data_IF_499597159544
#
_entry.id   IF_499597159544
#
_cell.length_a   1.000
_cell.length_b   1.000
_cell.length_c   1.000
_cell.angle_alpha   90.00
_cell.angle_beta   90.00
_cell.angle_gamma   90.00
#
_symmetry.space_group_name_H-M   'P 1'
#
loop_
_entity.id
_entity.type
_entity.pdbx_description
1 polymer ?
#
# COMPACT_ATOMS: atom_id res chain seq x y z
N UNK A 1 -6.37 0.51 16.65
CA UNK A 1 -6.90 -0.65 16.57
C UNK A 1 -6.28 -1.32 15.44
N UNK A 2 -5.74 -2.62 14.94
CA UNK A 2 -4.48 -3.18 14.15
C UNK A 2 -5.66 -3.54 13.23
N UNK A 3 -5.55 -2.97 11.30
CA UNK A 3 -6.59 -3.99 10.73
C UNK A 3 -6.21 -5.31 10.89
N UNK A 4 -7.00 -6.18 10.42
CA UNK A 4 -7.23 -7.75 10.10
C UNK A 4 -6.58 -7.79 8.44
N UNK A 5 -5.45 -7.95 8.65
CA UNK A 5 -4.51 -8.04 6.95
C UNK A 5 -5.01 -9.47 6.78
N UNK A 6 -5.24 -10.40 7.24
CA UNK A 6 -5.87 -11.92 6.64
C UNK A 6 -7.18 -11.47 5.84
N UNK A 7 -8.18 -10.59 6.44
CA UNK A 7 -9.16 -10.55 5.93
C UNK A 7 -9.32 -9.85 4.78
N UNK A 8 -8.01 -8.93 4.91
CA UNK A 8 -7.59 -7.52 4.03
C UNK A 8 -7.31 -8.49 2.79
N UNK A 9 -6.24 -8.97 3.10
CA UNK A 9 -5.40 -9.96 1.74
C UNK A 9 -6.70 -11.40 1.24
N UNK A 10 -7.52 -11.87 1.83
CA UNK A 10 -8.36 -12.55 1.39
C UNK A 10 -9.61 -12.06 0.50
N UNK A 11 -9.67 -10.83 1.02
CA UNK A 11 -11.00 -9.78 -0.10
C UNK A 11 -10.27 -8.96 -1.04
N UNK A 12 -8.80 -8.46 -1.02
CA UNK A 12 -8.31 -7.55 -1.94
C UNK A 12 -6.54 -8.09 -2.53
N UNK A 13 -6.60 -8.98 -1.83
CA UNK A 13 -4.44 -9.27 -2.05
C UNK A 13 -3.96 -8.88 -3.77
N UNK A 14 -5.06 -9.42 -4.62
CA UNK A 14 -4.71 -9.17 -6.22
C UNK A 14 -5.05 -7.89 -6.46
N UNK A 15 -6.02 -6.67 -5.88
CA UNK A 15 -6.41 -5.38 -6.02
C UNK A 15 -5.13 -4.69 -6.63
N UNK A 16 -5.01 -3.75 -7.49
CA UNK A 16 -3.77 -3.29 -7.78
C UNK A 16 -3.80 -1.89 -7.32
N UNK A 17 -3.12 -1.15 -6.19
CA UNK A 17 -3.58 -0.21 -5.50
C UNK A 17 -2.83 1.58 -5.70
N UNK A 18 -3.27 2.43 -5.51
CA UNK A 18 -2.45 3.68 -5.63
C UNK A 18 -1.69 3.38 -4.17
N UNK A 19 -0.18 3.02 -4.18
CA UNK A 19 1.12 3.89 -3.29
C UNK A 19 1.63 4.65 -3.28
N UNK A 20 1.57 5.97 -2.59
CA UNK A 20 2.70 6.49 -2.63
C UNK A 20 3.56 6.61 -1.19
N UNK A 21 5.06 7.06 -1.99
CA UNK A 21 5.91 7.11 -0.48
C UNK A 21 5.68 9.02 -0.43
N UNK A 22 5.57 8.81 1.62
CA UNK A 22 5.30 10.23 1.98
C UNK A 22 6.93 11.04 1.93
N UNK A 23 8.28 10.32 1.35
CA UNK A 23 9.32 10.75 1.65
C UNK A 23 9.64 12.14 0.36
N UNK A 24 9.01 11.55 -1.01
CA UNK A 24 9.02 11.53 -2.42
C UNK A 24 7.86 12.74 -2.42
N UNK A 25 8.31 14.21 -2.52
CA UNK A 25 7.38 15.36 -3.17
C UNK A 25 7.83 15.91 -4.53
N UNK A 26 6.32 15.63 -5.63
CA UNK A 26 6.98 16.48 -6.83
C UNK A 26 6.19 17.73 -6.73
N UNK A 27 6.41 19.13 -7.13
CA UNK A 27 5.85 19.99 -7.30
C UNK A 27 5.19 20.34 -5.54
N UNK A 28 3.69 19.70 -5.49
CA UNK A 28 3.14 19.66 -4.49
C UNK A 28 2.39 18.67 -3.86
N UNK A 29 2.94 17.20 -4.57
CA UNK A 29 2.29 15.98 -4.87
C UNK A 29 3.37 14.85 -4.04
N UNK A 30 2.43 14.04 -3.77
CA UNK A 30 3.74 12.76 -3.02
C UNK A 30 2.99 12.08 -4.85
N UNK A 31 4.19 11.59 -5.60
CA UNK A 31 3.58 10.76 -6.66
C UNK A 31 3.26 9.13 -6.12
N UNK A 32 2.54 8.61 -7.02
CA UNK A 32 1.60 7.47 -7.07
C UNK A 32 2.18 6.33 -8.02
N UNK A 33 2.76 5.02 -7.46
CA UNK A 33 2.96 3.78 -8.08
C UNK A 33 1.81 2.71 -7.68
N UNK A 34 1.62 1.92 -8.61
CA UNK A 34 0.71 1.29 -8.74
C UNK A 34 1.10 -0.39 -8.36
N UNK A 35 0.43 -1.40 -7.25
CA UNK A 35 1.62 -2.06 -6.63
C UNK A 35 0.04 -2.99 -6.47
N UNK A 36 0.29 -4.82 -6.42
CA UNK A 36 -0.76 -5.89 -5.74
C UNK A 36 -0.67 -4.96 -4.34
N UNK A 37 -1.69 -5.24 -3.99
CA UNK A 37 -2.01 -4.70 -2.18
C UNK A 37 -1.56 -5.82 -1.21
N UNK A 38 -1.54 -7.16 -1.42
CA UNK A 38 -0.51 -8.02 -0.82
C UNK A 38 0.87 -7.66 -0.61
N UNK A 39 1.54 -6.89 -1.64
CA UNK A 39 2.99 -6.42 -1.64
C UNK A 39 3.32 -5.16 -0.76
N UNK A 40 1.88 -4.39 -1.09
CA UNK A 40 1.91 -3.10 0.07
C UNK A 40 1.33 -3.80 1.50
N UNK A 41 0.71 -4.85 1.87
CA UNK A 41 0.65 -5.71 3.15
C UNK A 41 2.14 -6.32 3.85
N UNK A 42 2.64 -7.18 2.56
CA UNK A 42 4.00 -7.25 3.11
C UNK A 42 5.21 -5.95 3.33
N UNK A 43 5.09 -5.60 2.59
CA UNK A 43 5.73 -3.91 3.34
C UNK A 43 5.34 -3.73 4.12
N UNK A 44 4.09 -3.49 5.07
CA UNK A 44 3.62 -2.51 6.06
C UNK A 44 3.69 -3.55 7.07
N UNK A 45 4.03 -4.93 6.66
CA UNK A 45 4.37 -6.13 7.66
C UNK A 45 5.83 -5.95 8.07
N UNK A 46 6.79 -5.95 7.23
CA UNK A 46 7.96 -5.33 7.66
C UNK A 46 8.30 -4.07 8.44
N UNK A 47 7.88 -3.16 7.10
CA UNK A 47 8.04 -1.86 8.16
C UNK A 47 7.65 -1.71 9.70
N UNK A 48 6.75 -2.53 10.38
CA UNK A 48 6.43 -2.92 11.60
C UNK A 48 7.18 -3.44 12.28
N UNK A 49 7.80 -4.56 11.74
CA UNK A 49 8.18 -5.24 12.33
C UNK A 49 10.29 -4.69 12.53
N UNK A 50 10.51 -3.89 11.63
CA UNK A 50 12.03 -3.03 11.78
C UNK A 50 11.82 -1.75 12.44
N UNK A 51 10.62 -1.57 13.01
CA UNK A 51 10.65 -0.11 14.04
C UNK A 51 10.17 0.71 13.63
N UNK A 52 9.19 0.68 12.37
CA UNK A 52 8.91 1.63 11.22
C UNK A 52 10.19 2.56 10.78
N UNK A 53 11.22 1.56 10.27
CA UNK A 53 11.84 1.99 9.11
C UNK A 53 12.12 1.18 8.23
N UNK A 54 12.61 1.23 6.84
CA UNK A 54 12.28 1.00 5.30
C UNK A 54 13.71 1.58 4.39
N UNK A 55 14.01 1.33 3.59
CA UNK A 55 14.88 1.15 2.56
C UNK A 55 14.10 2.04 1.35
N UNK A 56 12.34 1.36 1.21
CA UNK A 56 11.81 2.10 0.62
C UNK A 56 11.06 3.48 0.59
N UNK A 57 11.34 3.80 2.31
CA UNK A 57 10.80 4.91 2.42
C UNK A 57 9.48 4.78 3.16
N UNK A 58 8.99 5.90 3.77
CA UNK A 58 7.64 5.76 4.38
C UNK A 58 6.32 5.71 3.15
N UNK A 59 5.58 4.13 2.72
CA UNK A 59 4.86 4.01 2.00
C UNK A 59 3.39 4.37 2.61
N UNK A 60 2.51 4.44 1.99
CA UNK A 60 1.24 4.93 2.05
C UNK A 60 -0.10 4.54 0.93
N UNK A 61 -1.17 3.88 1.44
CA UNK A 61 -2.69 3.75 0.19
C UNK A 61 -2.63 5.02 -0.20
N UNK A 62 -3.15 5.61 -1.16
CA UNK A 62 -3.21 7.46 -1.64
C UNK A 62 -4.67 7.20 -2.37
N UNK A 63 -5.81 7.38 -2.10
CA UNK A 63 -6.82 7.55 -2.74
C UNK A 63 -7.48 6.41 -3.07
N UNK A 64 -7.38 5.25 -2.17
CA UNK A 64 -7.65 3.62 -2.21
C UNK A 64 -8.96 3.58 -1.46
N UNK A 65 -10.06 3.62 -2.13
CA UNK A 65 -11.66 3.26 -1.57
C UNK A 65 -11.89 1.77 -1.48
N UNK A 66 -10.82 0.89 -0.72
CA UNK A 66 -11.28 -0.43 -0.93
C UNK A 66 -12.18 -0.99 -2.40
N UNK A 67 -11.98 -0.57 -3.42
CA UNK A 67 -12.39 -1.02 -4.14
C UNK A 67 -11.77 -2.69 -4.71
N UNK A 68 -12.78 -3.74 -5.09
CA UNK A 68 -12.05 -4.91 -5.87
C UNK A 68 -12.04 -4.92 -6.87
N UNK A 69 -12.31 -3.72 -7.56
CA UNK A 69 -11.82 -4.02 -9.00
C UNK A 69 -10.55 -3.92 -9.56
N UNK A 70 -10.25 -4.96 -10.63
CA UNK A 70 -9.49 -4.69 -11.55
C UNK A 70 -8.81 -6.00 -12.31
N UNK A 71 -10.03 -6.57 -12.89
CA UNK A 71 -10.17 -7.57 -14.19
C UNK A 71 -9.83 -6.48 -15.18
N UNK A 72 -8.57 -6.12 -15.74
CA UNK A 72 -8.64 -5.50 -16.90
C UNK A 72 -9.54 -5.98 -17.98
N UNK A 73 -10.02 -5.17 -18.67
CA UNK A 73 -10.59 -6.05 -20.13
C UNK A 73 -10.17 -7.12 -20.87
#
# INVERSE_FOLDING_TARGET
>A
GKPNFEHLLQEFGEAVVPVANCDVKEYNSNPKEQLPFKEFVEYWREYIRNGYRSSRGCLYLKDWHLSRSGLIP
#
